data_IF_454140090054
#
_entry.id   IF_454140090054
#
_cell.length_a   1.000
_cell.length_b   1.000
_cell.length_c   1.000
_cell.angle_alpha   90.00
_cell.angle_beta   90.00
_cell.angle_gamma   90.00
#
_symmetry.space_group_name_H-M   'P 1'
#
loop_
_entity.id
_entity.type
_entity.pdbx_description
1 polymer ?
#
# COMPACT_ATOMS: atom_id res chain seq x y z
N UNK A 1 8.11 4.57 11.84
CA UNK A 1 7.42 3.17 11.88
C UNK A 1 6.48 3.27 11.05
N UNK A 2 6.33 2.02 10.01
CA UNK A 2 6.24 2.26 8.56
C UNK A 2 4.64 0.89 8.91
N UNK A 3 3.46 0.98 8.43
CA UNK A 3 2.52 0.28 8.65
C UNK A 3 1.77 0.09 7.03
N UNK A 4 2.08 -1.01 6.52
CA UNK A 4 1.50 -1.17 5.46
C UNK A 4 -0.01 -1.56 5.58
N UNK A 5 -0.66 -1.52 5.14
CA UNK A 5 -2.60 -1.92 4.63
C UNK A 5 -2.70 -2.54 3.29
N UNK A 6 -2.92 -3.83 3.28
CA UNK A 6 -2.73 -4.09 2.03
C UNK A 6 -3.87 -5.29 1.57
N UNK A 7 -4.21 -5.58 0.52
CA UNK A 7 -5.22 -6.58 0.09
C UNK A 7 -5.75 -6.18 -1.37
N UNK A 8 -6.83 -7.14 -1.94
CA UNK A 8 -7.54 -6.83 -2.98
C UNK A 8 -8.24 -6.09 -3.45
N UNK A 9 -8.47 -4.86 -4.50
CA UNK A 9 -9.12 -3.93 -4.81
C UNK A 9 -10.81 -4.15 -4.45
N UNK A 10 -11.17 -3.19 -2.96
CA UNK A 10 -12.41 -3.73 -2.76
C UNK A 10 -12.47 -4.06 -1.26
N UNK A 11 -11.23 -4.72 -1.07
CA UNK A 11 -11.01 -5.55 0.45
C UNK A 11 -10.88 -4.37 2.13
N UNK A 12 -11.11 -3.04 1.42
CA UNK A 12 -11.44 -2.18 2.71
C UNK A 12 -10.56 -1.42 3.61
N UNK A 13 -9.11 -2.10 2.58
CA UNK A 13 -8.26 -1.25 2.91
C UNK A 13 -8.11 -0.05 3.28
N UNK A 14 -8.62 0.77 1.93
CA UNK A 14 -8.88 2.60 2.89
C UNK A 14 -9.87 2.81 3.74
N UNK A 15 -10.85 1.98 4.25
CA UNK A 15 -11.96 2.24 5.01
C UNK A 15 -10.97 2.47 6.42
N UNK A 16 -10.31 1.24 6.73
CA UNK A 16 -9.74 0.76 7.57
C UNK A 16 -8.41 1.30 8.32
N UNK A 17 -7.89 2.00 7.06
CA UNK A 17 -7.01 3.08 6.84
C UNK A 17 -7.29 4.88 7.37
N UNK A 18 -8.26 4.88 6.76
CA UNK A 18 -9.57 6.05 7.54
C UNK A 18 -9.97 6.30 8.75
N UNK A 19 -10.10 5.07 9.38
CA UNK A 19 -10.26 5.33 11.39
C UNK A 19 -8.93 4.76 11.74
N UNK A 20 -7.65 4.05 11.01
CA UNK A 20 -6.88 3.77 12.38
C UNK A 20 -6.08 5.28 12.01
N UNK A 21 -6.06 5.94 10.89
CA UNK A 21 -4.91 7.21 11.04
C UNK A 21 -5.36 8.04 12.33
N UNK A 22 -6.49 8.58 12.67
CA UNK A 22 -6.77 9.84 13.37
C UNK A 22 -6.29 8.90 14.91
N UNK A 23 -6.77 7.39 15.47
CA UNK A 23 -6.13 6.67 16.19
C UNK A 23 -4.60 6.71 16.64
N UNK A 24 -4.26 6.61 15.88
CA UNK A 24 -2.57 6.57 15.63
C UNK A 24 -1.65 7.63 15.71
N UNK A 25 -2.32 8.84 15.51
CA UNK A 25 -1.83 9.92 14.43
C UNK A 25 -0.74 9.81 13.61
N UNK A 26 -0.96 9.12 12.75
CA UNK A 26 -0.15 8.97 11.46
C UNK A 26 -0.64 9.74 10.40
N UNK A 27 0.77 9.79 9.75
CA UNK A 27 0.48 10.58 8.38
C UNK A 27 -0.24 9.08 7.51
N UNK A 28 -0.85 9.52 6.28
CA UNK A 28 -1.51 8.67 5.52
C UNK A 28 -1.39 9.21 4.36
N UNK A 29 -0.66 7.49 3.55
CA UNK A 29 -0.56 7.57 2.23
C UNK A 29 -1.60 6.56 1.33
N UNK A 30 -2.21 6.86 0.40
CA UNK A 30 -3.33 6.22 -0.66
C UNK A 30 -2.48 5.89 -1.48
N UNK A 31 -2.14 4.77 -2.37
CA UNK A 31 -1.44 4.79 -3.84
C UNK A 31 -2.54 5.26 -5.24
N UNK A 32 -3.55 5.02 -4.71
CA UNK A 32 -3.83 5.93 -6.02
C UNK A 32 -4.10 7.66 -6.10
N UNK A 33 -4.29 8.16 -4.73
CA UNK A 33 -3.63 9.69 -4.48
C UNK A 33 -2.27 9.58 -4.91
N UNK A 34 -1.57 9.30 -4.69
CA UNK A 34 0.06 9.39 -5.23
C UNK A 34 -0.05 8.79 -6.92
N UNK A 35 -0.67 8.07 -7.21
CA UNK A 35 -0.47 7.64 -8.70
C UNK A 35 -1.32 9.67 -9.00
N UNK A 36 -2.55 9.64 -8.85
CA UNK A 36 -2.89 11.29 -9.07
C UNK A 36 -1.90 12.37 -9.04
N UNK A 37 -1.10 12.21 -7.79
CA UNK A 37 -0.04 13.14 -7.76
C UNK A 37 1.12 13.52 -8.75
N UNK A 38 1.33 12.20 -9.23
CA UNK A 38 2.55 11.98 -9.94
C UNK A 38 2.19 11.92 -11.56
N UNK A 39 0.79 11.97 -11.84
CA UNK A 39 0.33 11.67 -12.80
C UNK A 39 0.94 10.64 -13.84
N UNK A 40 1.02 9.51 -13.44
CA UNK A 40 1.34 7.98 -13.35
C UNK A 40 0.43 6.73 -13.18
N UNK A 41 -0.31 6.69 -14.47
CA UNK A 41 -1.20 5.49 -14.18
C UNK A 41 -0.77 4.09 -15.80
N UNK A 42 0.94 4.03 -15.19
CA UNK A 42 1.41 2.92 -15.72
C UNK A 42 1.24 1.96 -14.55
N UNK A 43 0.44 0.38 -15.20
CA UNK A 43 0.14 -0.23 -14.47
C UNK A 43 1.30 -1.67 -14.92
N UNK A 44 2.49 -1.42 -15.78
CA UNK A 44 3.16 -2.60 -16.05
C UNK A 44 4.13 -2.86 -15.02
N UNK A 45 4.51 -4.12 -15.36
CA UNK A 45 5.81 -4.27 -14.45
C UNK A 45 6.25 -3.19 -13.43
N UNK A 46 7.20 -2.55 -14.58
CA UNK A 46 7.78 -1.16 -14.61
C UNK A 46 7.33 -0.46 -13.46
N UNK A 47 6.13 0.30 -14.50
CA UNK A 47 5.12 1.12 -13.65
C UNK A 47 4.81 0.40 -12.12
N UNK A 48 4.70 -0.77 -11.63
CA UNK A 48 4.29 -0.75 -10.01
C UNK A 48 5.20 -1.02 -9.32
N UNK A 49 6.65 -1.45 -9.89
CA UNK A 49 8.20 -0.77 -9.16
C UNK A 49 8.51 0.28 -9.19
N UNK A 50 7.80 1.20 -10.09
CA UNK A 50 8.45 2.61 -9.20
C UNK A 50 7.36 3.64 -8.97
N UNK A 51 6.05 3.00 -8.83
CA UNK A 51 5.08 3.32 -7.88
C UNK A 51 4.91 2.87 -6.36
N UNK A 52 5.68 1.58 -6.39
CA UNK A 52 6.01 0.72 -5.26
C UNK A 52 7.17 1.54 -4.21
N UNK A 53 8.14 2.21 -5.09
CA UNK A 53 9.25 3.16 -5.01
C UNK A 53 8.98 4.12 -4.50
N UNK A 54 7.84 4.99 -4.62
CA UNK A 54 7.26 6.25 -4.50
C UNK A 54 6.81 5.87 -3.19
N UNK A 55 6.15 4.90 -3.16
CA UNK A 55 5.28 5.01 -1.75
C UNK A 55 5.98 4.71 -0.32
N UNK A 56 7.07 4.29 -0.57
CA UNK A 56 8.63 3.43 -0.12
C UNK A 56 9.06 4.89 0.49
N UNK A 57 9.07 5.89 -0.48
CA UNK A 57 10.11 7.41 -0.65
C UNK A 57 9.67 8.17 0.12
N UNK A 58 8.27 8.03 0.21
CA UNK A 58 7.06 8.46 1.26
C UNK A 58 6.95 7.95 2.91
N UNK A 59 6.82 7.03 2.89
CA UNK A 59 6.92 6.35 4.22
C UNK A 59 8.11 6.23 5.08
N UNK A 60 9.45 6.14 3.71
CA UNK A 60 10.80 6.15 4.61
C UNK A 60 10.74 7.73 5.39
N UNK A 61 10.77 8.46 4.44
CA UNK A 61 10.60 9.75 5.06
C UNK A 61 10.01 10.09 6.62
N UNK A 62 8.47 10.01 6.51
CA UNK A 62 7.71 9.99 7.83
C UNK A 62 8.34 8.75 9.00
N UNK A 63 8.77 7.96 8.56
CA UNK A 63 9.77 7.08 9.70
C UNK A 63 11.14 7.48 10.29
N UNK A 64 11.46 7.80 9.32
CA UNK A 64 13.03 8.89 9.46
C UNK A 64 13.01 9.95 10.47
N UNK A 65 11.50 10.97 10.33
CA UNK A 65 10.88 11.68 11.60
C UNK A 65 10.72 10.93 12.74
N UNK A 66 10.49 10.17 13.01
CA UNK A 66 10.04 9.25 14.29
C UNK A 66 8.54 9.60 14.35
N UNK A 67 8.08 9.16 12.85
CA UNK A 67 6.53 9.08 13.01
C UNK A 67 5.93 7.79 12.58
N UNK A 68 4.25 7.67 12.62
CA UNK A 68 3.95 6.95 12.20
C UNK A 68 3.25 7.14 10.75
N UNK A 69 3.64 5.86 9.99
CA UNK A 69 2.98 6.31 8.31
C UNK A 69 2.35 4.90 8.45
N UNK A 70 0.52 5.26 7.65
CA UNK A 70 0.26 4.37 6.65
C UNK A 70 0.19 4.41 5.53
N UNK A 71 0.79 3.37 4.88
CA UNK A 71 0.49 2.98 3.92
C UNK A 71 -0.78 2.07 3.16
N UNK A 72 -1.77 2.67 2.49
CA UNK A 72 -2.99 1.80 1.77
C UNK A 72 -2.85 1.45 0.24
N UNK A 73 -2.56 0.34 -0.04
CA UNK A 73 -2.11 -0.56 -1.79
C UNK A 73 -2.17 -1.36 -1.57
N UNK A 74 -2.12 -2.32 -3.00
CA UNK A 74 -2.80 -3.68 -3.23
C UNK A 74 -1.48 -4.36 -2.71
N UNK A 75 0.02 -3.83 -2.83
CA UNK A 75 1.39 -4.69 -2.58
C UNK A 75 1.36 -6.29 -2.93
N UNK A 76 0.78 -6.47 -4.35
CA UNK A 76 0.66 -7.91 -4.39
C UNK A 76 1.58 -9.09 -4.39
N UNK A 77 2.90 -8.94 -4.21
CA UNK A 77 3.85 -9.87 -4.50
C UNK A 77 4.87 -9.49 -2.79
N UNK A 78 5.26 -10.80 -2.51
CA UNK A 78 6.27 -10.91 -1.72
C UNK A 78 7.45 -10.00 -2.11
N UNK A 79 7.60 -9.69 -3.13
CA UNK A 79 8.91 -8.98 -3.74
C UNK A 79 8.73 -7.26 -3.13
N UNK A 80 7.62 -6.90 -3.89
CA UNK A 80 6.86 -5.79 -3.66
C UNK A 80 6.91 -5.92 -1.97
N UNK A 81 6.44 -6.57 -1.32
CA UNK A 81 6.41 -6.35 0.44
C UNK A 81 7.98 -5.80 0.97
N UNK A 82 8.67 -7.02 0.79
CA UNK A 82 9.97 -6.65 0.82
C UNK A 82 11.08 -5.10 0.78
N UNK A 83 10.27 -5.25 -0.88
CA UNK A 83 10.89 -3.70 -1.28
C UNK A 83 10.06 -2.90 -0.37
N UNK A 84 8.86 -2.62 -0.09
CA UNK A 84 8.50 -1.45 0.73
C UNK A 84 8.73 -1.68 2.05
N UNK A 85 9.17 -2.70 2.78
CA UNK A 85 9.88 -2.94 4.07
C UNK A 85 9.35 -2.55 4.91
N UNK A 86 7.96 -2.68 5.42
CA UNK A 86 6.95 -2.39 6.35
C UNK A 86 7.56 -2.93 8.15
N UNK A 87 7.51 -2.25 8.68
CA UNK A 87 7.12 -2.56 10.32
C UNK A 87 6.49 -3.70 10.81
N UNK A 88 4.83 -3.30 10.39
CA UNK A 88 3.89 -4.35 10.52
C UNK A 88 3.09 -4.24 9.48
N UNK A 89 2.42 -5.09 8.84
CA UNK A 89 1.46 -5.60 7.40
C UNK A 89 0.32 -6.13 8.06
N UNK A 90 -1.13 -5.29 7.70
CA UNK A 90 -1.50 -5.65 8.26
C UNK A 90 -2.70 -6.28 6.63
N UNK A 91 -2.78 -7.31 6.36
CA UNK A 91 -3.22 -7.94 5.27
C UNK A 91 -5.16 -8.01 5.61
N UNK A 92 -5.80 -7.49 4.57
CA UNK A 92 -7.21 -7.43 4.65
C UNK A 92 -7.44 -8.73 3.82
N UNK A 93 -7.78 -9.94 4.44
CA UNK A 93 -8.40 -11.22 3.11
C UNK A 93 -9.71 -11.14 3.42
N UNK A 94 -10.14 -9.87 2.73
CA UNK A 94 -11.69 -9.83 3.33
C UNK A 94 -11.97 -10.41 1.92
N UNK A 95 -11.87 -10.63 0.78
CA UNK A 95 -12.56 -11.27 -0.20
C UNK A 95 -11.55 -11.93 -0.94
N UNK A 96 -12.49 -13.08 -1.18
CA UNK A 96 -11.18 -13.80 -2.35
C UNK A 96 -11.01 -13.80 -3.59
N UNK A 97 -11.58 -12.81 -4.51
CA UNK A 97 -11.12 -12.35 -5.47
C UNK A 97 -11.94 -10.59 -5.65
N UNK A 98 -11.03 -9.95 -6.28
CA UNK A 98 -10.93 -8.48 -6.80
C UNK A 98 -11.61 -8.36 -8.22
N UNK A 99 -12.10 -7.20 -8.60
CA UNK A 99 -12.58 -6.74 -9.87
C UNK A 99 -11.57 -6.46 -10.89
N UNK A 100 -10.39 -6.79 -10.71
CA UNK A 100 -8.93 -7.00 -11.78
C UNK A 100 -8.18 -8.53 -11.34
N UNK A 101 -8.34 -9.19 -12.93
CA UNK A 101 -8.25 -10.48 -13.03
C UNK A 101 -6.39 -10.75 -12.77
N UNK A 102 -5.85 -9.61 -13.87
CA UNK A 102 -4.52 -9.73 -13.62
C UNK A 102 -3.83 -9.78 -11.99
N UNK A 103 -4.63 -8.76 -11.62
CA UNK A 103 -3.96 -8.30 -9.65
C UNK A 103 -4.36 -9.66 -9.09
N UNK A 104 -5.40 -10.47 -8.97
CA UNK A 104 -5.69 -11.65 -8.88
C UNK A 104 -5.06 -12.58 -8.77
N UNK A 105 -4.12 -13.04 -9.91
CA UNK A 105 -3.89 -14.16 -10.83
C UNK A 105 -2.18 -13.33 -9.78
N UNK A 106 -1.99 -12.05 -9.26
CA UNK A 106 -0.39 -11.91 -9.46
C UNK A 106 -0.47 -11.92 -7.19
N UNK A 107 -1.39 -11.72 -6.66
CA UNK A 107 -1.53 -11.83 -5.13
C UNK A 107 -1.13 -13.11 -4.34
N UNK A 108 -0.30 -12.91 -3.97
CA UNK A 108 0.42 -13.62 -3.21
C UNK A 108 0.01 -13.11 -1.44
N UNK A 109 -0.51 -14.27 -0.57
CA UNK A 109 -1.02 -13.73 0.67
C UNK A 109 0.15 -13.80 1.55
N UNK A 110 -0.24 -13.02 2.59
CA UNK A 110 1.06 -12.02 3.58
C UNK A 110 1.34 -13.62 4.32
#
# INVERSE_FOLDING_TARGET
MKILIMGLPGSGKTYLAQRLQPLLSAAWFNADKVREMANDWDFSPEGRTRQSLRMKSLADYESDNDRIVICDFICPTSETRKMFDPDIVIWLDTIKEGRFEDTNKLFEGA
#
